data_IF_582445097523
#
_entry.id   IF_582445097523
#
_cell.length_a   1.000
_cell.length_b   1.000
_cell.length_c   1.000
_cell.angle_alpha   90.00
_cell.angle_beta   90.00
_cell.angle_gamma   90.00
#
_symmetry.space_group_name_H-M   'P 1'
#
loop_
_entity.id
_entity.type
_entity.pdbx_description
1 polymer ?
#
# COMPACT_ATOMS: atom_id res chain seq x y z
N UNK A 1 -1.17 -8.11 1.00
CA UNK A 1 -0.16 -7.36 1.53
C UNK A 1 -0.81 -6.07 1.49
N UNK A 2 -0.56 -5.23 2.77
CA UNK A 2 -0.89 -3.73 2.93
C UNK A 2 0.37 -3.67 3.13
N UNK A 3 0.68 -2.23 2.07
CA UNK A 3 1.69 -1.69 1.81
C UNK A 3 1.37 0.15 1.95
N UNK A 4 0.30 0.23 2.89
CA UNK A 4 0.10 1.91 3.42
C UNK A 4 1.36 2.42 3.74
N UNK A 5 1.75 3.55 3.69
CA UNK A 5 2.76 4.19 4.13
C UNK A 5 3.86 3.71 4.50
N UNK A 6 4.21 2.99 3.57
CA UNK A 6 5.68 1.95 2.77
C UNK A 6 6.61 3.09 3.05
N UNK A 7 7.51 2.85 3.20
CA UNK A 7 8.88 3.74 2.29
C UNK A 7 9.37 2.68 1.15
N UNK A 8 10.03 2.99 0.31
CA UNK A 8 10.64 2.79 -0.68
C UNK A 8 11.31 1.24 -0.75
N UNK A 9 12.21 1.11 0.52
CA UNK A 9 12.63 0.35 0.39
C UNK A 9 11.91 -0.95 1.36
N UNK A 10 10.93 -1.01 1.85
CA UNK A 10 9.75 -1.67 2.54
C UNK A 10 8.89 -1.87 1.71
N UNK A 11 8.58 -1.39 0.34
CA UNK A 11 8.14 -1.11 -0.59
C UNK A 11 8.62 -2.16 -1.64
N UNK A 12 9.52 -1.92 -2.51
CA UNK A 12 10.55 -2.64 -3.11
C UNK A 12 11.41 -3.13 -2.96
N UNK A 13 12.19 -3.70 -1.16
CA UNK A 13 13.06 -4.39 -1.29
C UNK A 13 14.41 -3.35 -1.05
N UNK A 14 15.43 -4.05 -0.19
CA UNK A 14 16.15 -3.54 0.60
C UNK A 14 17.29 -4.48 0.80
N UNK A 15 18.32 -3.75 0.72
CA UNK A 15 19.80 -4.48 1.22
C UNK A 15 20.01 -4.11 2.68
N UNK A 16 19.73 -4.59 4.26
CA UNK A 16 19.87 -4.53 5.38
C UNK A 16 21.79 -4.08 5.53
N UNK A 17 21.60 -2.73 6.43
CA UNK A 17 22.95 -2.16 6.99
C UNK A 17 23.80 -3.87 8.16
N UNK A 18 25.16 -3.44 7.57
CA UNK A 18 25.64 -4.27 8.80
C UNK A 18 26.15 -3.73 9.87
N UNK A 19 25.30 -4.08 11.51
CA UNK A 19 25.13 -3.34 12.12
C UNK A 19 26.56 -2.90 12.60
N UNK A 20 27.61 -3.93 12.37
CA UNK A 20 28.91 -4.61 13.06
C UNK A 20 30.34 -3.92 12.29
N UNK A 21 29.99 -3.08 11.04
CA UNK A 21 30.78 -2.98 10.06
C UNK A 21 32.09 -3.38 10.51
N UNK A 22 32.31 -4.87 9.89
CA UNK A 22 33.17 -5.56 10.52
C UNK A 22 34.38 -5.87 9.54
N UNK A 23 34.76 -4.25 8.78
CA UNK A 23 35.96 -4.37 7.87
C UNK A 23 36.09 -5.77 6.59
N UNK A 24 35.20 -6.05 6.22
CA UNK A 24 35.28 -7.54 5.32
C UNK A 24 34.91 -8.90 5.63
N UNK A 25 34.71 -8.98 7.05
CA UNK A 25 34.18 -9.88 8.33
C UNK A 25 33.07 -9.60 8.12
N UNK A 26 32.19 -9.08 7.91
CA UNK A 26 30.43 -9.16 7.93
C UNK A 26 30.07 -9.75 6.79
N UNK A 27 28.82 -10.68 7.14
CA UNK A 27 28.00 -10.93 5.99
C UNK A 27 27.90 -10.13 4.87
N UNK A 28 28.13 -10.59 4.11
CA UNK A 28 28.55 -10.36 2.37
C UNK A 28 26.68 -9.68 1.87
N UNK A 29 26.74 -8.37 1.28
CA UNK A 29 26.02 -7.40 0.49
C UNK A 29 24.39 -8.70 0.36
N UNK A 30 24.68 -9.32 -0.29
CA UNK A 30 24.46 -9.96 -0.96
C UNK A 30 23.26 -11.58 -0.16
N UNK A 31 23.82 -11.30 0.90
CA UNK A 31 23.06 -12.18 1.84
C UNK A 31 22.29 -11.42 2.91
N UNK A 32 22.15 -10.03 2.74
CA UNK A 32 21.62 -9.11 3.63
C UNK A 32 20.48 -9.04 2.31
N UNK A 33 19.88 -9.29 1.24
CA UNK A 33 18.75 -8.65 0.95
C UNK A 33 17.46 -9.19 1.68
N UNK A 34 16.54 -8.24 1.88
CA UNK A 34 15.97 -7.80 2.14
C UNK A 34 14.42 -8.08 1.18
N UNK A 35 13.48 -9.21 0.84
CA UNK A 35 12.55 -8.81 0.18
C UNK A 35 11.50 -7.72 -0.16
N UNK A 36 11.43 -6.96 -0.67
CA UNK A 36 9.88 -5.66 -0.39
C UNK A 36 8.94 -6.20 -0.45
N UNK A 37 7.62 -5.51 -0.30
CA UNK A 37 5.97 -6.09 -0.16
C UNK A 37 5.66 -6.24 -1.40
N UNK A 38 6.12 -5.75 -2.21
CA UNK A 38 5.83 -6.68 -4.19
C UNK A 38 6.13 -7.36 -4.82
N UNK A 39 7.44 -8.20 -3.89
CA UNK A 39 7.68 -9.58 -4.03
C UNK A 39 6.73 -10.57 -2.98
N UNK A 40 6.21 -10.00 -1.93
CA UNK A 40 5.78 -10.66 -1.09
C UNK A 40 3.93 -11.13 -1.29
N UNK A 41 3.65 -10.17 -1.98
CA UNK A 41 2.67 -9.94 -2.50
C UNK A 41 2.53 -10.49 -3.65
N UNK A 42 3.19 -11.15 -4.43
CA UNK A 42 3.47 -12.01 -5.46
C UNK A 42 2.40 -13.17 -5.70
N UNK A 43 1.81 -13.19 -6.26
CA UNK A 43 0.43 -14.17 -6.91
C UNK A 43 -0.84 -13.65 -6.03
N UNK A 44 -0.94 -12.88 -5.07
CA UNK A 44 -1.99 -12.11 -4.53
C UNK A 44 -2.14 -10.88 -4.76
N UNK A 45 -2.13 -9.97 -3.40
CA UNK A 45 -3.00 -8.34 -3.74
C UNK A 45 -2.08 -7.71 -3.29
N UNK A 46 -1.72 -6.04 -3.56
CA UNK A 46 -0.67 -4.97 -2.95
C UNK A 46 -2.22 -4.52 -3.06
N UNK A 47 -2.22 -3.73 -1.69
CA UNK A 47 -2.75 -3.13 -0.75
C UNK A 47 -2.25 -1.39 -1.03
N UNK A 48 -2.68 -0.56 -0.83
CA UNK A 48 -1.67 0.70 -0.99
C UNK A 48 -2.97 1.88 -0.81
N UNK A 49 -2.78 2.19 0.24
CA UNK A 49 -3.95 3.51 0.38
C UNK A 49 -2.74 5.16 0.48
N UNK A 50 -3.73 5.93 0.48
CA UNK A 50 -2.84 7.68 -0.04
C UNK A 50 -1.87 7.28 -1.23
N UNK A 51 -1.95 6.30 -2.57
CA UNK A 51 -1.03 5.92 -3.11
C UNK A 51 -0.31 7.34 -4.15
N UNK A 52 -0.86 8.33 -3.85
CA UNK A 52 -0.42 9.95 -4.47
C UNK A 52 0.46 10.07 -3.97
N UNK A 53 0.67 10.00 -2.51
CA UNK A 53 1.80 10.72 -1.49
C UNK A 53 3.30 10.03 -1.89
N UNK A 54 3.33 8.77 -2.39
CA UNK A 54 4.53 8.37 -2.88
C UNK A 54 5.05 9.00 -3.71
N UNK A 55 6.45 8.95 -3.25
CA UNK A 55 7.43 9.87 -4.23
C UNK A 55 7.70 9.30 -5.97
N UNK A 56 7.74 10.24 -6.98
CA UNK A 56 7.76 10.07 -8.12
C UNK A 56 8.59 8.88 -8.27
N UNK A 57 10.20 8.96 -7.98
CA UNK A 57 10.82 7.53 -8.09
C UNK A 57 10.25 6.34 -7.95
N UNK A 58 9.65 6.04 -7.01
CA UNK A 58 8.63 5.12 -6.04
C UNK A 58 7.62 4.36 -6.82
N UNK A 59 7.04 5.84 -7.36
CA UNK A 59 5.53 5.37 -8.39
C UNK A 59 5.96 4.96 -9.56
N UNK A 60 7.30 5.26 -10.01
CA UNK A 60 7.92 4.58 -11.84
C UNK A 60 8.73 3.16 -11.31
N UNK A 61 9.02 3.15 -10.16
CA UNK A 61 9.62 1.71 -9.76
C UNK A 61 8.39 0.78 -9.86
N UNK A 62 7.43 1.00 -8.66
CA UNK A 62 6.43 0.15 -8.72
C UNK A 62 5.33 -0.11 -10.11
N UNK A 63 5.54 1.06 -10.96
CA UNK A 63 4.81 0.34 -12.33
C UNK A 63 5.69 -0.10 -13.16
N UNK A 64 7.04 0.37 -13.07
CA UNK A 64 8.55 -0.86 -13.82
C UNK A 64 7.71 -2.43 -13.20
N UNK A 65 7.73 -2.36 -12.27
CA UNK A 65 7.29 -3.76 -11.02
C UNK A 65 5.91 -4.44 -11.47
N UNK A 66 5.56 -3.47 -12.19
CA UNK A 66 3.55 -3.89 -12.27
C UNK A 66 3.72 -4.47 -13.52
N UNK A 67 4.39 -3.60 -14.67
CA UNK A 67 4.66 -4.04 -16.14
C UNK A 67 5.16 -5.03 -16.15
N UNK A 68 6.67 -5.66 -15.67
CA UNK A 68 7.50 -6.61 -16.10
C UNK A 68 7.41 -7.79 -14.95
N UNK A 69 6.50 -7.71 -14.06
CA UNK A 69 6.30 -8.71 -13.59
C UNK A 69 6.94 -9.59 -12.05
N UNK A 70 7.93 -8.86 -12.67
CA UNK A 70 9.23 -8.99 -11.74
C UNK A 70 10.17 -7.61 -11.41
N UNK A 71 11.16 -7.57 -10.21
CA UNK A 71 11.79 -6.60 -10.08
C UNK A 71 12.88 -7.18 -9.29
N UNK A 72 14.32 -6.35 -9.43
CA UNK A 72 15.45 -6.39 -8.80
C UNK A 72 15.49 -5.52 -7.59
N UNK A 73 15.97 -6.16 -6.87
CA UNK A 73 15.96 -5.45 -4.98
C UNK A 73 17.76 -4.46 -5.17
N UNK A 74 17.68 -3.64 -5.12
CA UNK A 74 18.47 -2.52 -5.35
C UNK A 74 19.41 -1.66 -3.51
N UNK A 75 20.48 -2.37 -3.65
CA UNK A 75 20.99 -1.17 -2.00
C UNK A 75 22.29 -0.65 -2.06
N UNK A 76 22.46 0.23 -1.28
CA UNK A 76 24.02 0.72 -1.16
C UNK A 76 24.57 -0.15 -0.45
N UNK A 77 25.75 -0.48 -1.32
CA UNK A 77 26.74 -1.14 0.05
C UNK A 77 27.75 0.05 0.22
N UNK A 78 27.85 -0.03 1.90
CA UNK A 78 28.38 0.58 2.68
C UNK A 78 30.05 0.68 2.42
N UNK A 79 30.29 -0.67 2.21
CA UNK A 79 31.53 -0.88 2.48
C UNK A 79 32.68 -0.53 1.18
N UNK A 80 31.74 -0.67 0.20
CA UNK A 80 32.56 0.17 -1.33
C UNK A 80 31.95 1.90 -1.76
N UNK A 81 32.75 2.53 -1.87
CA UNK A 81 32.45 3.96 -2.27
C UNK A 81 31.76 4.05 -3.24
N UNK A 82 30.33 3.95 -2.95
CA UNK A 82 29.33 3.78 -3.89
C UNK A 82 28.95 2.97 -4.78
N UNK A 83 29.46 1.12 -4.79
CA UNK A 83 28.98 0.36 -5.03
C UNK A 83 27.53 0.09 -5.02
N UNK A 84 26.53 -0.13 -6.04
CA UNK A 84 25.19 -0.49 -5.86
C UNK A 84 25.38 -1.84 -5.53
N UNK A 85 24.97 -2.76 -5.12
CA UNK A 85 24.42 -4.33 -4.37
C UNK A 85 22.56 -4.15 -5.26
N UNK A 86 23.32 -5.63 -6.38
CA UNK A 86 21.89 -5.74 -7.18
C UNK A 86 21.28 -7.30 -7.04
N UNK A 87 20.26 -7.47 -7.00
CA UNK A 87 19.73 -8.43 -7.19
C UNK A 87 19.66 -8.85 -8.33
N UNK A 88 19.29 -10.42 -8.60
CA UNK A 88 18.79 -11.25 -9.65
C UNK A 88 17.07 -10.66 -9.79
N UNK A 89 16.41 -10.34 -10.93
CA UNK A 89 14.88 -9.96 -10.80
C UNK A 89 14.38 -10.64 -10.16
N UNK A 90 13.50 -11.08 -8.68
CA UNK A 90 12.55 -11.46 -8.15
C UNK A 90 11.17 -10.82 -9.21
N UNK A 91 10.40 -12.36 -9.14
CA UNK A 91 9.08 -12.15 -9.42
C UNK A 91 8.38 -11.57 -8.39
N UNK A 92 7.18 -10.44 -8.98
CA UNK A 92 6.27 -9.50 -8.00
C UNK A 92 5.22 -9.30 -9.02
N UNK A 93 4.60 -10.82 -9.54
CA UNK A 93 2.71 -10.56 -10.01
C UNK A 93 1.86 -9.87 -9.20
N UNK A 94 1.23 -9.16 -9.08
CA UNK A 94 0.34 -8.81 -8.28
C UNK A 94 -1.04 -8.54 -8.72
N UNK A 95 -1.73 -8.18 -8.11
CA UNK A 95 -2.96 -7.48 -8.45
C UNK A 95 -2.65 -5.83 -7.49
N UNK A 96 -2.80 -4.61 -8.18
CA UNK A 96 -2.68 -3.60 -7.28
C UNK A 96 -4.77 -2.88 -7.09
N UNK A 97 -4.67 -2.88 -5.59
CA UNK A 97 -5.69 -1.88 -5.16
C UNK A 97 -5.49 -0.93 -4.24
N UNK A 98 -5.59 0.04 -4.55
CA UNK A 98 -4.85 1.63 -4.26
C UNK A 98 -6.35 2.24 -3.91
N UNK A 99 -6.21 3.13 -3.04
CA UNK A 99 -7.02 4.07 -2.36
C UNK A 99 -6.54 5.63 -2.15
N UNK A 100 -7.06 6.60 -2.20
CA UNK A 100 -6.58 8.05 -1.96
C UNK A 100 -7.57 9.24 -2.36
N UNK A 101 -7.46 10.37 -2.16
CA UNK A 101 -7.91 11.19 -2.39
C UNK A 101 -8.08 11.62 -3.73
N UNK A 102 -8.95 12.64 -4.67
CA UNK A 102 -9.14 13.29 -5.87
C UNK A 102 -8.27 14.10 -5.74
N UNK A 103 -7.47 14.88 -5.18
CA UNK A 103 -6.63 16.26 -4.87
C UNK A 103 -5.27 15.40 -5.30
N UNK A 104 -5.14 13.61 -4.31
CA UNK A 104 -4.01 13.40 -4.42
C UNK A 104 -3.76 12.60 -6.04
N UNK A 105 -4.40 12.02 -6.55
CA UNK A 105 -4.69 11.92 -7.96
C UNK A 105 -3.86 13.03 -8.59
N UNK A 106 -3.80 14.19 -8.70
CA UNK A 106 -2.95 14.99 -9.44
C UNK A 106 -1.45 15.42 -8.99
N UNK A 107 -1.39 14.55 -7.83
CA UNK A 107 0.25 14.06 -7.57
C UNK A 107 1.05 12.76 -8.18
N UNK A 108 -0.41 12.12 -8.57
CA UNK A 108 0.27 10.93 -9.52
C UNK A 108 1.21 10.56 -10.54
N UNK A 109 1.84 9.81 -10.93
CA UNK A 109 2.57 9.70 -12.21
C UNK A 109 1.68 10.06 -13.33
N UNK A 110 2.30 10.34 -14.59
CA UNK A 110 0.96 10.41 -15.19
C UNK A 110 0.68 9.33 -15.40
N UNK A 111 2.07 8.50 -16.05
CA UNK A 111 2.26 7.01 -16.90
C UNK A 111 1.40 6.12 -15.65
N UNK A 112 1.49 6.30 -14.42
CA UNK A 112 1.13 5.22 -13.42
C UNK A 112 -0.47 5.57 -13.67
N UNK A 113 -0.92 6.20 -13.32
CA UNK A 113 -2.34 6.87 -13.90
C UNK A 113 -3.27 6.46 -14.98
N UNK A 114 -2.22 6.63 -16.22
CA UNK A 114 -2.75 5.99 -17.56
C UNK A 114 -2.48 4.65 -17.52
N UNK A 115 -1.71 3.80 -16.88
CA UNK A 115 -1.88 2.52 -16.96
C UNK A 115 -2.99 1.90 -15.52
N UNK A 116 -3.42 2.18 -14.75
CA UNK A 116 -4.41 2.28 -13.94
C UNK A 116 -6.00 2.18 -14.82
N UNK A 117 -5.72 3.45 -15.53
CA UNK A 117 -7.10 3.78 -16.30
C UNK A 117 -7.02 2.94 -17.67
N UNK A 118 -6.25 2.21 -17.78
CA UNK A 118 -5.67 1.10 -19.49
C UNK A 118 -5.87 -0.27 -19.14
N UNK A 119 -6.04 -0.24 -17.93
CA UNK A 119 -6.06 -1.70 -17.13
C UNK A 119 -6.48 -2.32 -15.68
N UNK A 120 -7.14 -1.45 -15.23
CA UNK A 120 -7.77 -1.57 -14.40
C UNK A 120 -8.96 -0.93 -14.70
N UNK A 121 -9.43 -0.49 -12.92
CA UNK A 121 -10.81 0.25 -12.87
C UNK A 121 -10.54 1.41 -11.64
N UNK A 122 -11.06 2.61 -12.10
CA UNK A 122 -10.67 3.33 -11.40
C UNK A 122 -12.13 3.75 -10.94
N UNK A 123 -12.86 3.76 -9.69
CA UNK A 123 -13.87 3.99 -8.58
C UNK A 123 -14.09 5.08 -8.11
N UNK A 124 -15.21 6.03 -8.34
CA UNK A 124 -15.26 7.45 -7.80
C UNK A 124 -15.98 6.85 -6.65
N UNK A 125 -15.38 6.95 -5.11
CA UNK A 125 -16.86 6.70 -4.15
C UNK A 125 -17.16 8.13 -3.99
N UNK A 126 -18.76 8.47 -3.94
CA UNK A 126 -19.43 8.78 -3.34
C UNK A 126 -18.71 9.91 -1.61
N UNK A 127 -19.28 11.37 -1.67
CA UNK A 127 -18.57 11.61 -0.26
C UNK A 127 -19.81 11.88 0.48
N UNK A 128 -21.17 11.81 -0.07
CA UNK A 128 -22.13 11.24 0.68
C UNK A 128 -23.19 9.96 0.27
N UNK A 129 -23.96 9.80 1.51
CA UNK A 129 -25.05 8.29 1.46
C UNK A 129 -26.59 9.19 0.97
N UNK A 130 -27.26 8.90 0.28
CA UNK A 130 -28.34 9.41 0.27
C UNK A 130 -29.04 8.66 0.75
N UNK A 131 -30.31 9.47 1.59
CA UNK A 131 -31.25 9.28 2.88
C UNK A 131 -32.38 8.51 2.29
N UNK A 132 -32.05 6.84 1.98
CA UNK A 132 -33.19 5.93 1.62
C UNK A 132 -33.09 4.80 2.91
N UNK A 133 -34.50 4.43 2.74
CA UNK A 133 -34.49 3.06 4.11
C UNK A 133 -33.26 2.30 4.15
N UNK A 134 -32.75 1.87 2.62
CA UNK A 134 -32.43 0.52 2.74
C UNK A 134 -30.37 1.15 3.17
N UNK A 135 -30.64 2.52 3.06
CA UNK A 135 -29.44 3.41 3.68
C UNK A 135 -29.44 3.78 4.90
N UNK A 136 -30.73 3.63 5.75
CA UNK A 136 -30.58 3.60 6.95
C UNK A 136 -30.46 2.55 7.60
N UNK A 137 -30.94 1.62 7.36
CA UNK A 137 -30.57 -0.07 7.50
C UNK A 137 -29.02 -0.38 7.88
N UNK A 138 -28.61 -0.29 6.68
CA UNK A 138 -27.72 -0.04 6.33
C UNK A 138 -26.86 0.11 7.59
N UNK A 139 -26.49 1.53 8.27
CA UNK A 139 -26.14 2.78 8.65
C UNK A 139 -26.21 2.03 10.34
N UNK A 140 -27.55 1.15 10.43
CA UNK A 140 -28.19 0.78 11.52
C UNK A 140 -27.44 -0.71 12.04
N UNK A 141 -27.08 -1.52 10.94
CA UNK A 141 -26.14 -2.62 10.84
C UNK A 141 -24.58 -2.17 11.66
N UNK A 142 -24.16 -1.31 10.65
CA UNK A 142 -22.76 -0.92 10.55
C UNK A 142 -22.74 -0.70 12.46
N UNK A 143 -23.34 0.43 12.85
CA UNK A 143 -23.61 0.95 14.59
C UNK A 143 -23.54 -0.22 14.92
N UNK A 144 -24.33 -1.58 15.16
CA UNK A 144 -24.74 -2.52 15.95
C UNK A 144 -23.31 -3.58 15.70
N UNK A 145 -22.87 -3.31 14.06
CA UNK A 145 -21.49 -4.68 13.87
C UNK A 145 -20.52 -3.53 15.10
N UNK A 146 -20.18 -2.35 15.33
CA UNK A 146 -18.94 -1.61 15.67
C UNK A 146 -19.47 -1.86 17.69
N UNK A 147 -20.72 -1.99 18.10
CA UNK A 147 -21.18 -2.00 19.69
C UNK A 147 -20.51 -3.66 19.69
N UNK A 148 -20.78 -4.47 18.78
CA UNK A 148 -20.48 -5.49 18.99
C UNK A 148 -19.03 -6.02 19.01
N UNK A 149 -18.49 -5.21 17.87
CA UNK A 149 -16.91 -5.52 17.92
C UNK A 149 -16.30 -4.92 19.18
N UNK A 150 -16.59 -3.66 19.46
CA UNK A 150 -16.04 -3.14 21.14
C UNK A 150 -16.03 -4.16 21.91
N UNK A 151 -17.43 -4.62 22.58
CA UNK A 151 -17.88 -5.32 23.77
C UNK A 151 -17.83 -4.53 24.78
N UNK A 152 -17.55 -2.94 24.94
CA UNK A 152 -17.73 -2.41 26.18
C UNK A 152 -18.81 -1.46 26.43
N UNK A 153 -19.30 -0.69 24.91
CA UNK A 153 -20.34 0.23 24.75
C UNK A 153 -21.70 -0.56 24.41
N UNK A 154 -22.62 -0.17 25.42
CA UNK A 154 -24.41 -0.70 25.45
C UNK A 154 -25.03 -0.31 24.00
N UNK A 155 -25.77 -1.42 23.79
CA UNK A 155 -26.79 -0.98 22.44
C UNK A 155 -27.31 0.60 22.99
N UNK A 156 -27.11 1.36 21.36
CA UNK A 156 -28.11 2.31 21.67
C UNK A 156 -29.28 1.94 21.35
N UNK A 157 -30.00 2.77 21.81
CA UNK A 157 -32.11 3.23 21.33
C UNK A 157 -32.14 3.64 19.86
N UNK A 158 -33.67 3.09 19.98
CA UNK A 158 -33.60 3.39 18.47
C UNK A 158 -33.72 5.07 18.39
N UNK A 159 -34.17 5.62 18.88
CA UNK A 159 -34.24 7.65 19.38
C UNK A 159 -32.81 8.09 19.21
N UNK A 160 -31.95 7.37 19.68
CA UNK A 160 -30.52 7.49 19.40
C UNK A 160 -29.60 7.58 18.24
N UNK A 161 -30.06 5.97 17.57
CA UNK A 161 -29.76 5.44 16.23
C UNK A 161 -30.31 6.60 15.50
N UNK A 162 -31.53 7.25 15.25
CA UNK A 162 -32.23 8.11 14.93
C UNK A 162 -31.18 9.45 14.66
N UNK A 163 -30.70 9.47 15.81
CA UNK A 163 -29.57 11.03 16.14
C UNK A 163 -28.55 10.65 15.36
N UNK A 164 -27.94 10.06 15.37
CA UNK A 164 -26.20 9.78 14.98
C UNK A 164 -26.80 9.15 13.27
N UNK A 165 -28.13 8.95 12.72
CA UNK A 165 -27.96 9.02 11.27
C UNK A 165 -28.00 9.86 10.84
N UNK A 166 -29.06 11.60 11.04
CA UNK A 166 -29.19 12.29 10.99
C UNK A 166 -28.18 13.55 10.96
N UNK A 167 -26.95 12.89 11.14
CA UNK A 167 -25.80 13.84 11.12
C UNK A 167 -24.73 13.25 10.61
#
# INVERSE_FOLDING_TARGET
MDATGAHAGALLGDVRHDPYQSGGLGTPAHERVESGMIHKAHKGVLYIDEIGTMSMKTQQELLSAMQEKKYSITGQSENSSGAMVRSQAVPCDFVLVASGNLQVLEGMHIAMRSRIRGYGYEVFMKDYMDDTTENREKLVQFVAQEVKNDGRIPHFATDALDEIIME
#
